data_IF_587801582855
#
_entry.id   IF_587801582855
#
_cell.length_a   1.000
_cell.length_b   1.000
_cell.length_c   1.000
_cell.angle_alpha   90.00
_cell.angle_beta   90.00
_cell.angle_gamma   90.00
#
_symmetry.space_group_name_H-M   'P 1'
#
loop_
_entity.id
_entity.type
_entity.pdbx_description
1 polymer ?
#
# COMPACT_ATOMS: atom_id res chain seq x y z
N UNK A 1 -12.44 2.45 -15.03
CA UNK A 1 -11.90 0.91 -15.32
C UNK A 1 -12.34 0.43 -14.19
N UNK A 2 -12.98 -0.90 -14.49
CA UNK A 2 -13.23 -1.73 -13.11
C UNK A 2 -12.91 -2.71 -12.81
N UNK A 3 -12.51 -3.30 -11.39
CA UNK A 3 -11.71 -4.45 -10.97
C UNK A 3 -11.26 -5.31 -11.47
N UNK A 4 -12.85 -6.13 -11.95
CA UNK A 4 -12.88 -7.28 -12.95
C UNK A 4 -12.27 -7.49 -13.99
N UNK A 5 -11.98 -6.07 -14.83
CA UNK A 5 -10.59 -6.33 -16.13
C UNK A 5 -9.41 -6.57 -15.37
N UNK A 6 -9.03 -5.79 -14.67
CA UNK A 6 -7.76 -5.86 -13.89
C UNK A 6 -7.05 -7.26 -13.38
N UNK A 7 -8.56 -8.20 -12.61
CA UNK A 7 -8.11 -8.95 -12.00
C UNK A 7 -8.21 -10.46 -12.87
N UNK A 8 -9.11 -10.57 -14.24
CA UNK A 8 -8.94 -11.08 -15.09
C UNK A 8 -7.77 -11.18 -15.59
N UNK A 9 -7.36 -10.10 -16.08
CA UNK A 9 -5.76 -10.21 -17.07
C UNK A 9 -4.78 -11.11 -15.57
N UNK A 10 -4.90 -10.61 -14.33
CA UNK A 10 -3.88 -11.09 -13.02
C UNK A 10 -4.26 -12.74 -13.03
N UNK A 11 -5.23 -12.97 -13.24
CA UNK A 11 -5.28 -14.24 -12.93
C UNK A 11 -5.15 -14.91 -14.30
N UNK A 12 -4.56 -14.51 -15.45
CA UNK A 12 -4.22 -15.20 -16.71
C UNK A 12 -2.94 -15.06 -16.33
N UNK A 13 -2.47 -14.12 -16.30
CA UNK A 13 -0.63 -13.88 -16.21
C UNK A 13 -0.24 -15.33 -14.75
N UNK A 14 -0.79 -15.05 -13.80
CA UNK A 14 -0.55 -16.12 -12.64
C UNK A 14 -0.41 -17.70 -13.60
N UNK A 15 -1.59 -17.93 -14.58
CA UNK A 15 -1.89 -19.21 -15.55
C UNK A 15 -0.73 -19.15 -15.58
N UNK A 16 -0.45 -18.68 -16.99
CA UNK A 16 1.17 -18.39 -18.21
C UNK A 16 2.22 -18.37 -17.38
N UNK A 17 2.19 -17.90 -16.10
CA UNK A 17 3.38 -18.15 -14.97
C UNK A 17 3.76 -19.77 -14.66
N UNK A 18 2.39 -20.73 -14.74
CA UNK A 18 2.29 -22.26 -14.78
C UNK A 18 1.42 -22.37 -13.16
N UNK A 19 0.37 -21.60 -12.73
CA UNK A 19 -0.24 -21.99 -11.42
C UNK A 19 -1.06 -22.34 -12.00
N UNK A 20 -1.69 -23.86 -11.16
CA UNK A 20 -2.52 -24.28 -11.71
C UNK A 20 -4.23 -23.48 -11.43
N UNK A 21 -5.29 -23.44 -11.58
CA UNK A 21 -6.49 -22.84 -11.37
C UNK A 21 -6.93 -22.80 -9.85
N UNK A 22 -6.70 -24.07 -9.17
CA UNK A 22 -7.15 -24.13 -7.45
C UNK A 22 -5.88 -23.24 -6.85
N UNK A 23 -4.25 -22.89 -7.28
CA UNK A 23 -3.50 -22.31 -6.66
C UNK A 23 -3.61 -20.87 -6.95
N UNK A 24 -4.29 -20.43 -8.21
CA UNK A 24 -4.76 -19.28 -8.15
C UNK A 24 -6.11 -18.82 -7.32
N UNK A 25 -7.17 -19.47 -7.39
CA UNK A 25 -8.02 -19.35 -6.43
C UNK A 25 -7.84 -18.92 -4.76
N UNK A 26 -7.23 -20.14 -4.37
CA UNK A 26 -6.52 -20.16 -2.65
C UNK A 26 -5.28 -18.65 -2.83
N UNK A 27 -4.79 -18.23 -3.63
CA UNK A 27 -3.97 -17.01 -3.92
C UNK A 27 -4.73 -15.50 -4.01
N UNK A 28 -5.78 -15.80 -4.75
CA UNK A 28 -6.94 -14.43 -4.85
C UNK A 28 -8.23 -14.76 -4.12
N UNK A 29 -8.21 -15.45 -2.95
CA UNK A 29 -9.38 -15.10 -2.57
C UNK A 29 -10.46 -14.62 -1.60
N UNK A 30 -11.83 -14.68 -1.39
CA UNK A 30 -12.84 -14.09 -1.12
C UNK A 30 -11.85 -13.66 0.80
N UNK A 31 -11.71 -12.09 1.24
CA UNK A 31 -11.27 -12.01 2.19
C UNK A 31 -12.74 -12.69 3.16
N UNK A 32 -11.80 -12.35 4.66
CA UNK A 32 -12.85 -12.61 5.70
C UNK A 32 -13.40 -11.44 6.14
N UNK A 33 -14.57 -11.16 6.39
CA UNK A 33 -15.90 -10.33 7.13
C UNK A 33 -14.82 -9.58 8.26
N UNK A 34 -14.03 -10.25 8.63
CA UNK A 34 -13.78 -9.42 10.23
C UNK A 34 -12.14 -8.93 10.17
N UNK A 35 -11.40 -9.48 8.68
CA UNK A 35 -10.27 -8.82 7.92
C UNK A 35 -10.67 -7.35 7.42
N UNK A 36 -11.64 -7.44 6.13
CA UNK A 36 -12.33 -6.37 5.79
C UNK A 36 -12.89 -5.31 6.79
N UNK A 37 -12.93 -5.09 8.13
CA UNK A 37 -13.26 -4.22 9.16
C UNK A 37 -11.86 -3.37 8.98
N UNK A 38 -10.72 -3.78 9.15
CA UNK A 38 -9.15 -3.68 8.79
C UNK A 38 -8.87 -2.32 7.96
N UNK A 39 -9.75 -2.15 6.71
CA UNK A 39 -10.08 -1.41 5.70
C UNK A 39 -11.03 -0.65 5.86
N UNK A 40 -12.44 -0.93 6.20
CA UNK A 40 -13.66 -0.04 6.27
C UNK A 40 -13.53 1.36 7.87
N UNK A 41 -12.17 0.41 8.90
CA UNK A 41 -12.29 1.10 9.83
C UNK A 41 -10.46 1.50 9.96
N UNK A 42 -9.98 1.77 9.23
CA UNK A 42 -8.54 2.00 9.40
C UNK A 42 -7.63 2.59 10.52
N UNK A 43 -8.89 3.79 11.49
CA UNK A 43 -7.95 4.38 12.23
C UNK A 43 -8.28 3.39 13.56
N UNK A 44 -9.65 2.77 13.83
CA UNK A 44 -9.72 1.64 15.04
C UNK A 44 -8.70 0.47 14.81
N UNK A 45 -8.47 0.11 13.51
CA UNK A 45 -7.71 -0.87 13.40
C UNK A 45 -6.56 -1.01 13.35
N UNK A 46 -5.77 0.58 13.07
CA UNK A 46 -4.69 0.38 12.95
C UNK A 46 -4.35 1.21 14.71
N UNK A 47 -5.27 1.97 15.13
CA UNK A 47 -4.68 2.24 16.84
C UNK A 47 -4.68 1.37 18.07
N UNK A 48 -5.40 0.07 17.38
CA UNK A 48 -5.52 -1.06 18.18
C UNK A 48 -3.93 -1.97 18.55
N UNK A 49 -3.36 -1.90 17.67
CA UNK A 49 -2.33 -2.46 17.35
C UNK A 49 -0.69 -1.33 17.14
N UNK A 50 -1.10 -0.25 16.68
CA UNK A 50 0.51 0.54 16.99
C UNK A 50 0.78 0.84 18.64
N UNK A 51 1.96 -0.10 18.47
CA UNK A 51 3.10 0.34 19.82
C UNK A 51 3.80 1.64 19.52
N UNK A 52 3.35 2.39 18.07
CA UNK A 52 4.54 3.22 17.53
C UNK A 52 3.95 4.83 17.68
N UNK A 53 2.64 5.13 17.53
CA UNK A 53 1.80 6.38 17.39
C UNK A 53 1.28 7.11 19.19
N UNK A 54 1.67 8.28 19.55
CA UNK A 54 0.67 8.89 20.02
C UNK A 54 -0.79 9.05 20.03
N UNK A 55 -1.47 8.96 21.21
CA UNK A 55 -3.02 9.36 21.09
C UNK A 55 -3.26 10.33 19.85
N UNK A 56 -2.50 11.85 20.25
CA UNK A 56 -2.46 13.08 19.27
C UNK A 56 -2.40 12.23 17.51
N UNK A 57 -1.24 11.24 17.64
CA UNK A 57 -0.91 11.28 15.93
C UNK A 57 -1.70 10.11 15.75
N UNK A 58 -2.15 9.36 15.96
CA UNK A 58 -3.22 8.34 16.19
C UNK A 58 -4.59 9.26 15.46
N UNK A 59 -4.72 10.43 16.38
CA UNK A 59 -6.16 11.03 15.71
C UNK A 59 -5.50 11.75 13.88
N UNK A 60 -4.94 12.11 13.55
CA UNK A 60 -4.33 12.37 11.70
C UNK A 60 -4.74 11.24 11.35
N UNK A 61 -5.24 10.17 11.75
CA UNK A 61 -5.40 8.88 10.59
C UNK A 61 -7.29 9.16 10.90
N UNK A 62 -7.96 9.76 11.48
CA UNK A 62 -9.08 9.55 11.10
C UNK A 62 -9.74 10.72 10.47
N UNK A 63 -8.79 11.70 9.01
CA UNK A 63 -9.00 11.73 8.23
C UNK A 63 -9.31 11.15 7.14
N UNK A 64 -8.96 9.82 6.72
CA UNK A 64 -8.63 9.00 5.77
C UNK A 64 -9.56 7.82 6.04
N UNK A 65 -9.94 7.64 4.84
CA UNK A 65 -10.45 6.39 4.37
C UNK A 65 -10.26 5.69 3.18
N UNK A 66 -10.03 4.40 3.15
CA UNK A 66 -10.12 3.74 1.63
C UNK A 66 -11.15 4.10 0.79
N UNK A 67 -11.40 4.13 -0.38
CA UNK A 67 -12.26 4.29 -1.12
C UNK A 67 -13.13 2.84 -1.14
N UNK A 68 -14.13 2.61 -1.62
CA UNK A 68 -14.96 1.62 -1.72
C UNK A 68 -14.79 0.61 -2.76
N UNK A 69 -14.25 1.35 -3.62
CA UNK A 69 -13.72 0.45 -5.16
C UNK A 69 -12.77 -0.15 -4.63
N UNK A 70 -11.97 -0.02 -3.62
CA UNK A 70 -10.38 -0.52 -3.17
C UNK A 70 -11.07 -1.89 -2.27
N UNK A 71 -12.03 -1.23 -1.27
CA UNK A 71 -12.16 -2.23 -0.11
C UNK A 71 -13.25 -3.52 -0.80
N UNK A 72 -14.15 -2.99 -2.33
CA UNK A 72 -14.60 -4.56 -3.00
C UNK A 72 -13.37 -5.05 -3.67
N UNK A 73 -12.46 -4.62 -4.13
CA UNK A 73 -11.27 -5.38 -4.62
C UNK A 73 -10.77 -6.41 -3.46
N UNK A 74 -10.49 -5.70 -2.70
CA UNK A 74 -10.41 -6.87 -1.39
C UNK A 74 -10.60 -7.74 -0.62
N UNK A 75 -12.66 -7.50 -1.06
CA UNK A 75 -13.38 -8.23 -0.72
C UNK A 75 -13.61 -10.06 -1.27
N UNK A 76 -13.50 -9.38 -2.68
CA UNK A 76 -13.38 -10.37 -3.42
C UNK A 76 -12.37 -10.91 -4.01
N UNK A 77 -11.02 -10.55 -3.61
CA UNK A 77 -9.10 -10.47 -4.03
C UNK A 77 -8.72 -10.21 -3.22
N UNK A 78 -8.54 -11.07 -1.63
CA UNK A 78 -7.13 -10.96 -1.17
C UNK A 78 -6.57 -11.73 -1.96
N UNK A 79 -5.20 -10.78 -1.53
CA UNK A 79 -3.77 -11.43 -2.10
C UNK A 79 -3.45 -12.55 -0.95
N UNK A 80 -3.32 -13.74 -0.83
CA UNK A 80 -2.77 -14.40 0.13
C UNK A 80 -1.65 -15.75 -0.34
N UNK A 81 -0.25 -15.81 -0.15
CA UNK A 81 0.63 -16.76 -0.41
C UNK A 81 0.69 -16.39 -1.84
N UNK A 82 0.92 -15.42 -2.79
CA UNK A 82 1.08 -15.01 -3.88
C UNK A 82 2.50 -15.02 -4.00
N UNK A 83 2.81 -15.67 -4.84
CA UNK A 83 4.39 -15.83 -5.76
C UNK A 83 4.64 -14.08 -5.88
N UNK A 84 6.01 -13.53 -5.53
CA UNK A 84 6.58 -12.47 -6.34
C UNK A 84 6.16 -12.04 -7.73
N UNK A 85 5.55 -10.64 -7.95
CA UNK A 85 4.98 -10.21 -9.26
C UNK A 85 6.26 -9.71 -9.59
N UNK A 86 5.83 -9.22 -10.63
CA UNK A 86 7.33 -7.84 -11.65
C UNK A 86 7.57 -6.63 -10.73
N UNK A 87 8.75 -7.02 -10.81
CA UNK A 87 9.63 -6.24 -9.86
C UNK A 87 10.19 -6.71 -8.17
N UNK A 88 9.85 -8.19 -8.35
CA UNK A 88 9.89 -8.50 -7.30
C UNK A 88 8.89 -7.98 -5.78
N UNK A 89 8.09 -7.26 -6.27
CA UNK A 89 6.47 -7.09 -6.00
C UNK A 89 5.95 -8.26 -5.13
N UNK A 90 5.64 -7.41 -4.10
CA UNK A 90 4.23 -8.13 -3.32
C UNK A 90 3.93 -8.03 -2.53
N UNK A 91 2.51 -8.19 -2.99
CA UNK A 91 0.96 -7.54 -3.03
C UNK A 91 0.26 -8.15 -1.92
N UNK A 92 0.43 -7.35 -0.62
CA UNK A 92 -0.28 -7.78 0.77
C UNK A 92 -1.63 -8.02 0.66
N UNK A 93 -1.78 -9.15 1.60
CA UNK A 93 -3.12 -9.66 2.25
C UNK A 93 -3.27 -8.34 3.46
N UNK A 94 -5.05 -8.31 3.77
CA UNK A 94 -4.94 -7.03 4.01
C UNK A 94 -4.65 -7.42 5.86
N UNK A 95 -4.00 -8.56 6.30
CA UNK A 95 -3.56 -8.82 7.70
C UNK A 95 -2.11 -8.47 7.72
N UNK A 96 -1.58 -8.58 6.37
CA UNK A 96 -0.35 -7.82 6.24
C UNK A 96 -0.42 -6.05 6.14
N UNK A 97 -1.37 -5.58 5.41
CA UNK A 97 -1.59 -4.03 5.46
C UNK A 97 -1.50 -3.63 6.97
N UNK A 98 -2.19 -4.27 7.49
CA UNK A 98 -2.47 -4.05 9.57
C UNK A 98 -0.88 -4.18 10.23
N UNK A 99 -0.20 -5.38 9.26
CA UNK A 99 1.06 -5.15 10.26
C UNK A 99 2.18 -4.50 9.83
N UNK A 100 2.14 -4.40 8.98
CA UNK A 100 3.16 -3.56 7.89
C UNK A 100 2.91 -2.29 8.75
N UNK A 101 2.15 -1.48 8.57
CA UNK A 101 1.52 -0.34 8.62
C UNK A 101 1.43 -0.05 10.15
N UNK A 102 1.23 -1.21 11.31
CA UNK A 102 1.38 -0.52 12.62
C UNK A 102 2.89 -1.19 13.15
N UNK A 103 3.75 -1.71 12.67
CA UNK A 103 4.82 -2.41 13.28
C UNK A 103 5.69 -2.76 13.14
N UNK A 104 5.99 -2.28 11.18
CA UNK A 104 7.55 -2.38 10.23
C UNK A 104 7.64 -1.04 9.76
N UNK A 105 8.74 -0.54 10.35
CA UNK A 105 9.42 0.53 9.49
C UNK A 105 10.11 0.38 8.08
N UNK A 106 9.41 1.43 7.16
CA UNK A 106 9.26 2.98 7.65
C UNK A 106 7.87 2.86 7.43
N UNK A 107 6.99 1.67 7.27
CA UNK A 107 4.83 2.29 7.12
C UNK A 107 4.69 2.19 8.08
N UNK A 108 4.87 1.81 9.55
CA UNK A 108 4.38 2.13 10.83
C UNK A 108 4.64 3.67 10.97
N UNK A 109 4.74 4.71 10.30
CA UNK A 109 5.08 6.04 10.50
C UNK A 109 4.50 6.79 9.35
N UNK A 110 4.27 6.28 8.76
CA UNK A 110 4.23 6.78 7.26
C UNK A 110 2.16 6.82 6.88
N UNK A 111 1.59 5.87 7.55
CA UNK A 111 -0.15 6.23 7.50
C UNK A 111 -0.43 7.33 8.25
N UNK A 112 0.30 8.62 9.00
CA UNK A 112 -0.54 9.80 9.67
C UNK A 112 -0.27 10.75 8.82
N UNK A 113 0.32 10.49 7.71
CA UNK A 113 0.84 11.35 6.88
C UNK A 113 -0.49 11.16 5.11
N UNK A 114 -1.03 10.05 4.96
CA UNK A 114 -1.53 9.60 4.33
C UNK A 114 -1.40 8.50 3.28
N UNK A 115 -0.21 8.03 3.62
CA UNK A 115 0.51 6.86 2.79
C UNK A 115 0.02 5.36 3.75
N UNK A 116 -0.54 4.43 3.01
CA UNK A 116 -0.93 3.36 3.42
C UNK A 116 -0.21 2.35 2.59
N UNK A 117 0.71 1.76 3.08
CA UNK A 117 1.42 0.77 2.40
C UNK A 117 0.71 -0.59 2.45
N UNK A 118 0.68 -1.03 0.89
CA UNK A 118 -0.52 -1.65 -0.03
C UNK A 118 0.40 -2.88 -0.50
N UNK A 119 1.34 -2.99 -1.19
CA UNK A 119 3.04 -3.64 -1.21
C UNK A 119 4.23 -3.72 -1.16
N UNK A 120 5.29 -4.37 -1.05
CA UNK A 120 6.59 -4.32 -0.80
C UNK A 120 7.45 -4.90 -2.18
N UNK A 121 8.82 -4.50 -2.23
CA UNK A 121 9.77 -5.05 -2.67
C UNK A 121 10.45 -5.90 -2.49
N UNK A 122 10.78 -7.18 -2.64
CA UNK A 122 11.50 -8.15 -1.66
C UNK A 122 13.15 -7.49 -1.08
N UNK A 123 13.25 -6.12 -1.12
CA UNK A 123 14.50 -5.55 -0.87
C UNK A 123 13.71 -4.51 0.57
N UNK A 124 12.30 -4.73 0.56
CA UNK A 124 11.83 -3.92 1.42
C UNK A 124 11.36 -2.62 1.36
N UNK A 125 11.56 -1.83 -0.24
CA UNK A 125 11.10 -0.59 -0.62
C UNK A 125 9.34 -1.04 -0.45
N UNK A 126 8.87 0.42 -0.47
CA UNK A 126 7.51 0.70 0.10
C UNK A 126 6.20 0.71 -0.88
N UNK A 127 5.58 0.39 -1.56
CA UNK A 127 4.30 0.42 -2.59
C UNK A 127 3.01 0.93 -1.88
N UNK A 128 2.73 2.36 -1.77
CA UNK A 128 1.98 3.05 -0.92
C UNK A 128 0.91 3.72 -1.61
N UNK A 129 -0.24 3.24 -1.18
CA UNK A 129 -1.77 4.23 -1.72
C UNK A 129 -1.85 5.75 -1.06
N UNK A 130 -1.60 6.85 -1.80
CA UNK A 130 -1.75 8.17 -1.22
C UNK A 130 -3.28 8.61 -0.93
N UNK A 131 -3.48 8.53 0.41
CA UNK A 131 -5.06 8.92 0.54
C UNK A 131 -5.13 10.49 0.96
N UNK A 132 -4.20 11.28 0.63
CA UNK A 132 -4.57 12.30 0.53
C UNK A 132 -4.89 13.25 -0.81
N UNK A 133 -4.54 12.24 -2.11
CA UNK A 133 -5.03 12.58 -3.64
C UNK A 133 -5.67 11.45 -4.06
N UNK A 134 -7.05 11.52 -3.74
CA UNK A 134 -8.24 10.04 -4.66
C UNK A 134 -8.98 11.09 -5.78
N UNK A 135 -8.90 10.46 -7.16
CA UNK A 135 -9.09 11.15 -7.95
C UNK A 135 -10.26 10.07 -8.21
N UNK A 136 -11.35 9.85 -8.46
CA UNK A 136 -12.54 9.33 -8.88
C UNK A 136 -12.61 7.90 -8.15
N UNK A 137 -12.52 8.20 -6.78
CA UNK A 137 -12.77 6.91 -6.00
C UNK A 137 -11.28 6.24 -6.36
N UNK A 138 -9.91 6.14 -7.09
CA UNK A 138 -8.64 6.00 -7.11
C UNK A 138 -7.75 6.85 -6.44
N UNK A 139 -6.64 6.39 -5.79
CA UNK A 139 -5.95 7.04 -4.84
C UNK A 139 -4.73 6.84 -6.20
N UNK A 140 -3.91 7.68 -6.51
CA UNK A 140 -2.41 7.30 -6.74
C UNK A 140 -1.42 6.13 -6.14
N UNK A 141 -1.03 5.87 -7.07
CA UNK A 141 0.13 4.61 -6.38
C UNK A 141 1.99 5.61 -6.05
N UNK A 142 2.51 5.45 -4.84
CA UNK A 142 3.91 6.02 -5.11
C UNK A 142 4.48 4.80 -4.34
N UNK A 143 5.64 5.36 -5.01
CA UNK A 143 7.24 4.06 -4.64
C UNK A 143 7.89 4.83 -4.08
N UNK A 144 8.43 4.64 -2.43
CA UNK A 144 9.03 4.90 -1.90
C UNK A 144 10.64 3.59 -1.17
N UNK A 145 11.95 4.33 -1.45
CA UNK A 145 13.03 3.61 -0.87
C UNK A 145 12.55 3.48 0.80
N UNK A 146 13.01 2.23 1.70
CA UNK A 146 13.24 2.00 2.65
C UNK A 146 14.02 2.93 3.57
N UNK A 147 14.58 3.24 2.54
CA UNK A 147 16.29 3.96 2.64
C UNK A 147 16.32 5.24 2.84
N UNK A 148 15.07 6.14 2.09
CA UNK A 148 14.55 7.61 1.98
C UNK A 148 14.36 8.06 3.75
N UNK A 149 13.16 6.87 4.17
CA UNK A 149 12.53 7.38 5.35
C UNK A 149 13.06 6.96 6.71
N UNK A 150 13.55 8.49 7.55
CA UNK A 150 13.90 7.82 8.70
C UNK A 150 13.18 8.69 9.70
N UNK A 151 12.75 8.06 10.73
CA UNK A 151 11.63 8.50 11.67
C UNK A 151 12.99 9.01 13.17
N UNK A 152 12.81 10.28 13.33
CA UNK A 152 13.23 11.30 14.44
C UNK A 152 12.54 10.85 15.28
N UNK A 153 12.89 10.17 16.53
CA UNK A 153 12.33 9.53 17.79
C UNK A 153 12.10 11.24 18.80
N UNK A 154 13.60 12.19 18.55
CA UNK A 154 13.08 13.73 19.41
C UNK A 154 12.14 14.27 19.36
N UNK A 155 12.06 14.59 17.58
CA UNK A 155 10.89 15.62 17.16
C UNK A 155 9.67 15.11 16.88
N UNK A 156 9.21 13.62 16.79
CA UNK A 156 8.35 12.68 16.39
C UNK A 156 7.87 13.22 14.91
N UNK A 157 9.04 12.71 13.96
CA UNK A 157 8.34 13.55 12.63
C UNK A 157 9.19 12.18 11.49
N UNK A 158 8.71 11.99 10.26
CA UNK A 158 9.66 11.31 9.20
C UNK A 158 10.77 12.15 8.74
N UNK A 159 11.54 11.97 8.58
CA UNK A 159 12.65 12.92 7.63
C UNK A 159 12.78 11.86 6.66
N UNK A 160 12.64 12.62 5.21
CA UNK A 160 12.44 12.34 4.06
C UNK A 160 14.43 12.56 3.40
N UNK A 161 14.98 11.29 3.06
CA UNK A 161 16.11 11.88 1.99
C UNK A 161 16.46 10.64 1.32
N UNK A 162 16.41 11.61 0.20
CA UNK A 162 16.49 11.06 -0.87
C UNK A 162 17.46 11.51 -1.98
N UNK A 163 18.46 11.42 -1.94
CA UNK A 163 19.66 12.18 -3.09
C UNK A 163 19.11 12.10 -4.48
N UNK A 164 18.77 10.89 -5.20
CA UNK A 164 18.45 10.77 -6.25
C UNK A 164 16.96 11.56 -6.67
N UNK A 165 16.40 12.26 -5.49
CA UNK A 165 15.13 12.85 -5.46
C UNK A 165 15.30 14.50 -5.90
N UNK A 166 16.68 14.72 -5.50
CA UNK A 166 17.32 16.17 -5.17
C UNK A 166 16.79 16.14 -3.86
N UNK A 167 16.51 15.60 -2.57
CA UNK A 167 15.87 15.66 -1.50
C UNK A 167 17.49 16.14 -0.47
N UNK A 168 17.31 16.96 0.02
CA UNK A 168 17.99 16.87 1.33
C UNK A 168 17.29 16.63 2.68
N UNK A 169 18.17 16.32 3.71
CA UNK A 169 17.23 15.90 4.94
C UNK A 169 16.14 16.82 5.15
N UNK A 170 14.57 16.82 4.71
CA UNK A 170 13.78 17.32 4.48
C UNK A 170 12.34 16.75 5.59
N UNK A 171 11.49 17.32 6.59
CA UNK A 171 10.48 16.22 7.20
C UNK A 171 9.24 16.43 6.20
N UNK A 172 8.49 14.82 6.07
CA UNK A 172 7.63 14.98 5.43
C UNK A 172 6.88 15.67 5.22
N UNK A 173 5.95 15.83 4.32
CA UNK A 173 4.95 17.00 4.53
C UNK A 173 3.95 16.35 3.02
N UNK A 174 2.99 17.45 2.99
CA UNK A 174 2.07 17.47 1.84
C UNK A 174 3.16 17.90 0.81
N UNK A 175 4.39 18.86 0.74
CA UNK A 175 4.67 19.23 -0.63
C UNK A 175 5.74 18.30 -1.05
N UNK A 176 6.09 16.93 -0.24
CA UNK A 176 7.20 16.40 -0.35
C UNK A 176 6.42 15.53 -0.80
N UNK A 177 5.43 14.90 -0.60
CA UNK A 177 4.35 13.79 -0.97
C UNK A 177 4.28 13.91 -2.43
N UNK A 178 3.58 15.35 -2.73
CA UNK A 178 3.03 15.75 -3.65
C UNK A 178 3.45 15.70 -4.70
N UNK A 179 4.96 16.53 -4.80
CA UNK A 179 5.72 16.86 -5.68
C UNK A 179 7.30 16.58 -5.61
N UNK A 180 7.28 15.34 -5.45
CA UNK A 180 8.90 14.64 -5.04
C UNK A 180 8.68 13.52 -4.82
N UNK A 181 8.13 13.02 -4.15
CA UNK A 181 7.33 11.18 -4.05
C UNK A 181 7.53 10.65 -5.58
N UNK A 182 8.25 9.81 -6.13
CA UNK A 182 8.01 9.05 -7.33
C UNK A 182 6.62 8.27 -7.44
N UNK A 183 5.79 8.98 -8.54
CA UNK A 183 4.29 8.59 -8.53
C UNK A 183 4.84 7.14 -9.65
N UNK A 184 4.45 5.58 -8.71
CA UNK A 184 4.35 4.75 -9.76
C UNK A 184 3.04 4.28 -10.95
N UNK A 185 2.33 4.88 -10.42
CA UNK A 185 0.69 4.73 -10.82
C UNK A 185 0.04 5.72 -10.95
N UNK A 186 -0.88 6.53 -11.26
CA UNK A 186 -2.04 7.50 -11.56
C UNK A 186 -3.44 6.80 -10.59
N UNK A 187 -3.63 5.34 -10.76
CA UNK A 187 -4.20 5.22 -9.83
C UNK A 187 -4.24 3.52 -9.48
N UNK A 188 -4.98 3.19 -8.67
CA UNK A 188 -4.84 1.59 -7.53
C UNK A 188 -5.26 0.13 -9.00
N UNK A 189 -5.71 0.53 -9.34
CA UNK A 189 -6.36 -0.22 -10.55
C UNK A 189 -5.14 -0.38 -12.05
N UNK A 190 -4.56 1.02 -12.81
CA UNK A 190 -3.50 1.00 -13.15
C UNK A 190 -2.32 0.52 -12.37
N UNK A 191 -2.12 0.45 -11.01
CA UNK A 191 -1.48 -0.58 -10.62
C UNK A 191 -1.34 -2.31 -10.79
N UNK A 192 -2.74 -2.38 -10.79
CA UNK A 192 -3.17 -3.78 -10.54
C UNK A 192 -2.65 -4.29 -11.99
N UNK A 193 -3.26 -3.60 -13.31
CA UNK A 193 -3.03 -4.05 -14.66
C UNK A 193 -1.34 -4.13 -14.77
N UNK A 194 -0.67 -3.25 -14.14
CA UNK A 194 0.94 -2.90 -14.72
C UNK A 194 1.13 -4.32 -13.92
N UNK A 195 1.11 -4.64 -12.46
CA UNK A 195 1.16 -5.93 -12.01
C UNK A 195 1.35 -7.23 -13.04
N UNK A 196 0.00 -7.03 -13.66
CA UNK A 196 -0.29 -8.26 -14.25
C UNK A 196 0.26 -8.34 -15.93
N UNK A 197 0.55 -7.12 -16.52
CA UNK A 197 1.71 -6.55 -17.86
C UNK A 197 3.07 -6.94 -17.57
N UNK A 198 3.37 -7.21 -16.29
CA UNK A 198 5.02 -6.92 -15.87
C UNK A 198 5.42 -6.05 -16.17
N UNK A 199 4.84 -4.61 -15.62
CA UNK A 199 5.68 -3.43 -16.48
C UNK A 199 6.49 -3.00 -15.51
N UNK A 200 6.98 -3.68 -14.38
CA UNK A 200 8.18 -3.08 -13.36
C UNK A 200 9.16 -3.83 -13.53
N UNK A 201 9.76 -4.42 -14.58
CA UNK A 201 11.00 -4.83 -14.67
C UNK A 201 12.12 -4.02 -14.38
#
# INVERSE_FOLDING_TARGET
MDYIYAISKFKKMLKDKGLAEVEIEMALKRAKDIDIITLENLYESMAEMSIVYSEEELENIKKYSIPDEIIEFYKQYEPNDLPYLSGYIDLLSIKEIRYVNTTISPSAYLLRYGLLTIAMTGEGDVIMMDLNNINDGQPRILFGSCSWFNFNEMVREVSVSAFSLGLSNSYLSDNIINNKLPVMEESFYDFIIGLSEEKYQ
#
